data_IF_078373859695
#
_entry.id   IF_078373859695
#
_cell.length_a   1.000
_cell.length_b   1.000
_cell.length_c   1.000
_cell.angle_alpha   90.00
_cell.angle_beta   90.00
_cell.angle_gamma   90.00
#
_symmetry.space_group_name_H-M   'P 1'
#
loop_
_entity.id
_entity.type
_entity.pdbx_description
1 polymer ?
#
# COMPACT_ATOMS: atom_id res chain seq x y z
N UNK A 1 -16.04 9.97 18.31
CA UNK A 1 -15.77 9.86 19.40
C UNK A 1 -16.02 8.11 19.65
N UNK A 2 -14.70 8.19 20.68
CA UNK A 2 -14.71 6.49 21.20
C UNK A 2 -15.62 6.41 22.28
N UNK A 3 -16.37 5.29 22.44
CA UNK A 3 -17.25 4.97 23.11
C UNK A 3 -16.33 3.86 24.03
N UNK A 4 -16.37 4.20 25.26
CA UNK A 4 -15.07 3.29 26.17
C UNK A 4 -16.25 2.25 26.78
N UNK A 5 -17.27 2.20 26.56
CA UNK A 5 -18.38 1.35 26.58
C UNK A 5 -18.41 0.22 25.94
N UNK A 6 -17.84 0.49 24.38
CA UNK A 6 -17.72 -0.36 23.50
C UNK A 6 -16.50 -1.35 23.23
N UNK A 7 -16.51 -2.09 23.79
CA UNK A 7 -14.89 -3.04 23.70
C UNK A 7 -14.18 -2.92 22.49
N UNK A 8 -14.92 -2.94 21.34
CA UNK A 8 -14.26 -2.81 20.06
C UNK A 8 -13.08 -1.83 19.86
N UNK A 9 -13.99 -0.71 20.06
CA UNK A 9 -13.25 0.88 20.27
C UNK A 9 -11.94 0.93 21.32
N UNK A 10 -12.27 -0.07 22.06
CA UNK A 10 -11.41 0.09 23.29
C UNK A 10 -10.21 -0.93 22.83
N UNK A 11 -10.45 -1.90 22.37
CA UNK A 11 -9.60 -3.13 21.29
C UNK A 11 -8.42 -2.15 20.56
N UNK A 12 -9.81 -1.64 19.41
CA UNK A 12 -8.87 -0.62 17.91
C UNK A 12 -8.10 0.70 19.11
N UNK A 13 -8.43 1.37 20.02
CA UNK A 13 -7.42 2.12 20.55
C UNK A 13 -6.34 1.56 21.34
N UNK A 14 -6.28 0.64 21.94
CA UNK A 14 -5.55 -0.40 22.66
C UNK A 14 -4.28 -0.67 21.51
N UNK A 15 -4.88 -1.20 20.43
CA UNK A 15 -3.90 -1.83 19.13
C UNK A 15 -3.06 -0.36 18.57
N UNK A 16 -3.63 0.81 18.42
CA UNK A 16 -3.50 1.89 18.10
C UNK A 16 -2.17 2.64 18.70
N UNK A 17 -2.90 2.42 19.81
CA UNK A 17 -1.40 2.99 20.85
C UNK A 17 -0.28 2.02 20.52
N UNK A 18 -0.77 0.64 21.07
CA UNK A 18 0.66 0.18 20.86
C UNK A 18 1.45 -0.14 19.51
N UNK A 19 0.52 -0.16 18.14
CA UNK A 19 1.50 0.08 17.28
C UNK A 19 2.10 1.51 16.77
N UNK A 20 1.78 2.44 17.40
CA UNK A 20 2.15 3.77 17.09
C UNK A 20 3.60 3.91 17.92
N UNK A 21 3.62 3.31 19.41
CA UNK A 21 4.69 2.79 19.96
C UNK A 21 5.78 2.16 19.70
N UNK A 22 5.81 0.98 18.81
CA UNK A 22 6.52 0.08 17.97
C UNK A 22 6.81 0.29 16.55
N UNK A 23 5.70 1.12 15.70
CA UNK A 23 5.80 0.86 14.18
C UNK A 23 7.03 1.78 14.22
N UNK A 24 7.94 1.27 12.64
CA UNK A 24 9.49 1.67 12.40
C UNK A 24 8.22 2.66 11.15
N UNK A 25 8.09 3.90 11.20
CA UNK A 25 7.85 4.92 10.17
C UNK A 25 9.31 4.89 8.82
N UNK A 26 8.83 4.01 8.00
CA UNK A 26 9.77 4.28 6.76
C UNK A 26 9.38 5.45 5.80
N UNK A 27 10.65 5.94 6.05
CA UNK A 27 10.56 7.12 4.56
C UNK A 27 11.57 6.78 3.44
N UNK A 28 10.89 6.67 2.54
CA UNK A 28 11.31 6.53 1.30
C UNK A 28 12.36 7.55 0.45
N UNK A 29 11.40 8.33 0.26
CA UNK A 29 12.93 9.59 0.16
C UNK A 29 12.94 9.18 -1.59
N UNK A 30 13.11 9.96 -2.60
CA UNK A 30 13.19 10.50 -3.40
C UNK A 30 14.18 8.97 -4.56
N UNK A 31 13.86 8.49 -5.27
CA UNK A 31 14.11 6.76 -5.48
C UNK A 31 13.91 6.97 -7.49
N UNK A 32 14.94 7.16 -8.26
CA UNK A 32 14.50 6.63 -9.53
C UNK A 32 14.03 5.54 -9.60
N UNK A 33 14.57 4.34 -9.33
CA UNK A 33 14.22 2.76 -9.31
C UNK A 33 12.50 2.82 -8.73
N UNK A 34 12.34 3.38 -7.84
CA UNK A 34 10.83 3.19 -7.31
C UNK A 34 9.83 3.84 -8.47
N UNK A 35 10.46 5.12 -8.92
CA UNK A 35 9.42 5.87 -9.85
C UNK A 35 9.34 4.92 -11.16
N UNK A 36 10.64 4.01 -11.60
CA UNK A 36 10.59 3.62 -12.58
C UNK A 36 9.44 2.30 -12.31
N UNK A 37 9.98 1.68 -11.59
CA UNK A 37 8.83 0.39 -11.25
C UNK A 37 7.27 1.03 -10.77
N UNK A 38 7.18 2.00 -10.25
CA UNK A 38 5.73 2.51 -10.21
C UNK A 38 5.04 2.61 -11.37
N UNK A 39 6.02 3.10 -12.07
CA UNK A 39 5.52 3.66 -13.45
C UNK A 39 5.17 1.66 -14.24
N UNK A 40 6.03 1.01 -14.52
CA UNK A 40 6.08 -0.26 -14.33
C UNK A 40 4.58 -0.52 -14.47
N UNK A 41 4.63 -0.40 -13.27
CA UNK A 41 3.15 -1.14 -12.53
C UNK A 41 1.96 -0.04 -13.30
N UNK A 42 2.06 0.78 -13.07
CA UNK A 42 0.66 1.63 -13.51
C UNK A 42 0.06 1.37 -14.75
N UNK A 43 1.61 1.26 -15.41
CA UNK A 43 1.08 0.80 -17.31
C UNK A 43 0.77 -0.55 -17.45
N UNK A 44 1.26 -1.85 -16.68
CA UNK A 44 0.69 -3.00 -16.44
C UNK A 44 -0.62 -3.30 -16.15
N UNK A 45 -1.11 -2.74 -14.98
CA UNK A 45 -2.05 -3.32 -14.26
C UNK A 45 -2.96 -2.08 -13.95
N UNK A 46 -2.69 -0.61 -13.80
CA UNK A 46 -3.83 0.27 -13.98
C UNK A 46 -4.75 1.06 -15.04
N UNK A 47 -3.73 1.12 -15.87
CA UNK A 47 -3.77 1.92 -17.30
C UNK A 47 -4.84 1.22 -17.93
N UNK A 48 -4.82 -0.54 -17.90
CA UNK A 48 -6.21 -0.91 -18.56
C UNK A 48 -7.75 -1.35 -17.77
N UNK A 49 -7.19 -0.43 -16.34
CA UNK A 49 -8.29 -0.61 -15.77
C UNK A 49 -9.59 1.03 -16.12
N UNK A 50 -10.68 1.01 -16.71
CA UNK A 50 -11.95 1.76 -16.89
C UNK A 50 -12.35 2.48 -15.87
N UNK A 51 -11.26 3.88 -15.23
CA UNK A 51 -11.54 4.07 -13.89
C UNK A 51 -11.80 5.70 -14.79
N UNK A 52 -12.55 6.27 -13.85
CA UNK A 52 -13.09 7.58 -14.20
C UNK A 52 -11.87 8.59 -14.23
N UNK A 53 -11.93 10.06 -15.17
CA UNK A 53 -10.71 10.49 -14.91
C UNK A 53 -11.15 11.63 -13.26
N UNK A 54 -12.36 12.00 -13.25
CA UNK A 54 -12.86 12.39 -11.91
C UNK A 54 -13.22 11.20 -10.50
N UNK A 55 -12.36 10.26 -10.90
CA UNK A 55 -12.47 9.21 -9.89
C UNK A 55 -12.31 9.70 -8.50
N UNK A 56 -12.53 8.73 -7.56
CA UNK A 56 -11.82 9.29 -5.82
C UNK A 56 -10.87 8.24 -5.81
N UNK A 57 -9.50 8.79 -5.94
CA UNK A 57 -8.46 7.67 -6.09
C UNK A 57 -7.68 8.02 -4.53
N UNK A 58 -7.27 7.21 -3.73
CA UNK A 58 -6.49 6.99 -2.64
C UNK A 58 -5.10 6.25 -2.99
N UNK A 59 -4.12 6.40 -2.53
CA UNK A 59 -2.66 6.20 -2.62
C UNK A 59 -2.24 5.96 -1.34
N UNK A 60 -2.49 4.77 -0.64
CA UNK A 60 -2.61 4.44 0.92
C UNK A 60 -0.84 3.59 0.80
N UNK A 61 -0.23 4.71 1.94
CA UNK A 61 1.09 4.27 2.46
C UNK A 61 2.01 5.02 0.75
N UNK A 62 1.31 6.02 0.64
CA UNK A 62 2.11 7.10 -1.09
C UNK A 62 3.48 7.19 -0.74
N UNK A 63 4.20 6.69 0.20
CA UNK A 63 5.56 7.19 0.10
C UNK A 63 5.42 9.66 -0.39
N UNK A 64 6.69 9.41 -1.09
CA UNK A 64 7.03 10.03 -1.65
C UNK A 64 5.73 10.87 -2.64
N UNK A 65 4.82 10.32 -3.49
CA UNK A 65 3.65 10.43 -4.23
C UNK A 65 4.48 10.15 -5.52
N UNK A 66 4.64 9.25 -5.87
CA UNK A 66 5.14 8.74 -7.34
C UNK A 66 3.97 8.21 -8.12
N UNK A 67 2.97 7.56 -7.62
CA UNK A 67 1.52 7.21 -8.14
C UNK A 67 0.63 8.02 -8.38
N UNK A 68 0.85 9.50 -7.66
CA UNK A 68 0.10 10.48 -7.70
C UNK A 68 0.44 10.95 -8.95
N UNK A 69 1.44 11.94 -9.10
CA UNK A 69 2.38 12.10 -10.23
C UNK A 69 1.84 11.22 -11.62
N UNK A 70 1.98 10.14 -11.43
CA UNK A 70 1.65 9.62 -12.55
C UNK A 70 0.15 9.55 -12.71
N UNK A 71 -0.75 9.75 -12.36
CA UNK A 71 -2.07 9.49 -12.37
C UNK A 71 -2.46 10.89 -12.56
N UNK A 72 -1.94 12.02 -11.97
CA UNK A 72 -2.18 13.87 -12.64
C UNK A 72 -1.49 13.72 -13.69
N UNK A 73 -0.43 13.17 -14.64
CA UNK A 73 0.22 13.23 -15.75
C UNK A 73 -1.46 12.57 -16.76
N UNK A 74 -1.81 12.12 -16.35
CA UNK A 74 -2.95 10.95 -17.18
C UNK A 74 -4.37 11.80 -16.62
N UNK A 75 -4.50 12.89 -16.29
CA UNK A 75 -5.41 13.55 -16.03
C UNK A 75 -6.26 13.21 -14.95
N UNK A 76 -6.30 12.24 -14.13
CA UNK A 76 -6.79 12.81 -13.05
C UNK A 76 -6.94 13.45 -11.67
N UNK A 77 -8.19 14.16 -11.04
CA UNK A 77 -8.04 15.24 -10.58
C UNK A 77 -8.60 15.21 -9.15
N UNK A 78 -8.90 13.97 -8.50
CA UNK A 78 -9.29 13.83 -7.43
C UNK A 78 -8.44 12.74 -6.54
N UNK A 79 -7.34 12.91 -6.51
CA UNK A 79 -6.25 11.98 -6.04
C UNK A 79 -5.78 12.88 -4.40
N UNK A 80 -5.81 11.54 -3.65
CA UNK A 80 -5.39 11.70 -2.10
C UNK A 80 -4.14 10.55 -1.77
N UNK A 81 -2.91 11.21 -1.03
CA UNK A 81 -2.69 10.02 -0.24
C UNK A 81 -2.15 10.15 0.23
N UNK A 82 -2.43 8.89 1.33
CA UNK A 82 -1.95 8.71 2.74
C UNK A 82 -1.01 7.89 3.26
N UNK A 83 -0.15 8.81 4.59
CA UNK A 83 1.13 8.52 5.15
C UNK A 83 1.34 9.23 6.32
N UNK A 84 2.43 8.34 7.03
CA UNK A 84 3.12 8.53 8.48
C UNK A 84 4.12 9.57 8.20
N UNK A 85 4.70 9.30 7.37
CA UNK A 85 6.15 9.49 7.02
C UNK A 85 6.57 11.25 6.79
N UNK A 86 7.04 11.66 7.76
CA UNK A 86 7.05 13.36 7.66
C UNK A 86 7.90 14.21 6.31
N UNK A 87 8.84 13.18 6.37
CA UNK A 87 10.00 13.71 4.93
C UNK A 87 9.05 12.96 3.50
N UNK A 88 8.09 12.26 3.42
CA UNK A 88 7.33 12.26 1.78
C UNK A 88 5.95 12.82 2.35
N UNK A 89 5.50 13.34 3.12
CA UNK A 89 5.05 14.36 3.25
C UNK A 89 5.28 15.90 2.74
N UNK A 90 6.27 15.93 3.43
CA UNK A 90 6.85 17.37 2.26
C UNK A 90 7.55 17.44 1.07
N UNK A 91 7.64 16.12 0.75
CA UNK A 91 8.24 16.05 -0.46
C UNK A 91 6.39 16.02 -1.41
N UNK A 92 5.58 15.71 -0.86
CA UNK A 92 4.39 14.96 -1.63
C UNK A 92 3.74 16.48 -1.62
N UNK A 93 3.79 17.45 -0.82
CA UNK A 93 3.00 18.43 -0.07
C UNK A 93 3.89 19.99 -1.21
N UNK A 94 5.32 19.81 -1.22
CA UNK A 94 5.70 20.52 -2.23
C UNK A 94 5.25 20.25 -3.56
N UNK A 95 5.15 19.16 -3.94
CA UNK A 95 4.20 19.05 -5.71
C UNK A 95 2.94 19.37 -5.72
N UNK A 96 2.47 19.13 -4.91
CA UNK A 96 1.04 20.10 -4.70
C UNK A 96 -0.11 19.13 -4.41
N UNK A 97 0.24 17.95 -3.90
CA UNK A 97 -0.42 16.72 -3.35
C UNK A 97 -1.27 16.53 -2.39
N UNK A 98 -2.47 16.11 -2.53
CA UNK A 98 -3.51 16.29 -1.29
C UNK A 98 -2.86 15.06 -0.35
N UNK A 99 -2.71 15.40 0.73
CA UNK A 99 -1.78 14.15 1.64
C UNK A 99 -2.67 14.21 3.15
N UNK A 100 -3.26 13.15 3.57
CA UNK A 100 -3.78 12.76 4.74
C UNK A 100 -2.79 12.43 5.71
N UNK A 101 -2.69 13.08 6.96
CA UNK A 101 -1.45 12.15 7.65
C UNK A 101 -2.72 10.99 8.62
N UNK A 102 -2.44 10.17 8.29
CA UNK A 102 -3.13 9.07 9.22
C UNK A 102 -2.28 7.60 8.88
N UNK A 103 -2.18 6.69 9.67
CA UNK A 103 -2.16 5.28 9.71
C UNK A 103 -3.26 4.47 8.26
N UNK A 104 -2.98 3.93 6.85
CA UNK A 104 -3.14 3.79 6.24
C UNK A 104 -4.22 2.66 6.62
N UNK A 105 -4.32 1.88 7.57
CA UNK A 105 -5.04 0.93 7.80
C UNK A 105 -6.53 1.59 8.47
N UNK A 106 -6.37 2.49 8.99
CA UNK A 106 -7.70 3.46 9.40
C UNK A 106 -7.89 4.82 8.97
N UNK A 107 -8.90 5.02 8.29
CA UNK A 107 -9.60 5.55 7.69
C UNK A 107 -10.77 6.46 8.57
N UNK A 108 -10.89 7.91 8.72
CA UNK A 108 -11.57 8.19 9.98
C UNK A 108 -12.58 8.75 9.11
N UNK A 109 -13.93 8.54 9.37
CA UNK A 109 -15.62 9.40 8.63
C UNK A 109 -15.29 10.45 8.84
N UNK A 110 -14.36 10.99 9.85
CA UNK A 110 -15.03 12.54 10.26
C UNK A 110 -13.85 13.06 9.22
N UNK A 111 -13.42 12.82 8.33
CA UNK A 111 -12.17 13.20 7.52
C UNK A 111 -12.60 12.84 6.04
N UNK A 112 -13.72 12.65 6.13
CA UNK A 112 -14.37 12.56 4.04
C UNK A 112 -13.90 11.19 3.97
N UNK A 113 -13.83 10.21 4.83
CA UNK A 113 -13.35 8.51 4.16
C UNK A 113 -14.93 7.87 4.55
N UNK A 114 -16.23 8.29 4.22
CA UNK A 114 -17.27 7.62 4.58
C UNK A 114 -17.09 5.90 3.76
N UNK A 115 -18.32 5.53 4.27
CA UNK A 115 -18.69 3.77 3.74
C UNK A 115 -18.94 4.51 1.68
N UNK A 116 -18.49 3.50 1.44
CA UNK A 116 -19.10 3.62 -0.25
C UNK A 116 -18.48 5.14 -0.97
N UNK A 117 -17.54 5.45 -0.54
CA UNK A 117 -17.13 6.79 -1.16
C UNK A 117 -16.00 7.19 -2.28
N UNK A 118 -14.99 6.08 -2.41
CA UNK A 118 -13.41 5.96 -2.72
C UNK A 118 -14.04 4.97 -4.09
N UNK A 119 -13.32 5.59 -5.37
CA UNK A 119 -13.75 4.85 -6.60
C UNK A 119 -12.47 3.68 -6.44
N UNK A 120 -11.56 4.10 -6.39
CA UNK A 120 -10.28 3.40 -7.01
C UNK A 120 -9.17 3.18 -5.80
N UNK A 121 -8.55 2.26 -5.04
CA UNK A 121 -7.59 2.23 -4.05
C UNK A 121 -6.21 1.55 -5.02
N UNK A 122 -5.36 2.32 -4.80
CA UNK A 122 -3.79 1.69 -4.81
C UNK A 122 -3.05 1.58 -3.84
N UNK A 123 -2.16 0.63 -3.44
CA UNK A 123 -1.84 0.26 -2.40
C UNK A 123 -0.83 -0.69 -2.89
N UNK A 124 0.87 -0.11 -2.84
CA UNK A 124 2.02 -0.63 -3.10
C UNK A 124 3.01 -0.51 -2.06
N UNK A 125 3.72 -2.25 -1.70
CA UNK A 125 4.16 -1.87 -0.77
C UNK A 125 4.33 -1.42 0.67
N UNK A 126 2.88 -1.67 1.15
CA UNK A 126 2.48 -1.10 2.40
C UNK A 126 1.43 -1.94 3.07
N UNK A 127 0.83 -2.96 2.47
CA UNK A 127 -0.06 -3.78 3.54
C UNK A 127 1.11 -4.67 3.75
N UNK A 128 2.40 -5.13 4.05
CA UNK A 128 3.13 -6.20 4.74
C UNK A 128 3.67 -5.01 6.20
N UNK A 129 3.23 -3.63 6.06
CA UNK A 129 3.49 -2.91 7.04
C UNK A 129 2.38 -2.72 7.91
N UNK A 130 1.15 -3.34 7.51
CA UNK A 130 0.08 -3.52 8.67
C UNK A 130 0.34 -4.76 9.30
N UNK A 131 0.20 -4.46 10.78
CA UNK A 131 0.30 -6.11 11.84
C UNK A 131 -1.11 -6.67 11.81
N UNK A 132 -2.19 -6.00 11.35
CA UNK A 132 -3.53 -7.04 10.94
C UNK A 132 -3.93 -6.56 9.77
N UNK A 133 -3.40 -7.60 9.20
CA UNK A 133 -3.82 -7.12 7.75
C UNK A 133 -5.58 -7.16 7.41
N UNK A 134 -6.36 -7.97 7.70
CA UNK A 134 -7.39 -7.94 8.14
C UNK A 134 -8.63 -7.07 8.52
N UNK A 135 -7.85 -6.17 9.51
CA UNK A 135 -8.66 -5.58 9.72
C UNK A 135 -8.27 -3.98 8.64
N UNK A 136 -7.16 -3.83 8.43
CA UNK A 136 -6.78 -2.94 7.02
C UNK A 136 -7.77 -3.37 5.82
N UNK A 137 -7.83 -4.67 5.35
CA UNK A 137 -8.49 -5.04 4.30
C UNK A 137 -10.42 -4.78 4.13
N UNK A 138 -10.81 -5.08 5.92
CA UNK A 138 -11.97 -4.73 6.14
C UNK A 138 -12.41 -3.17 6.38
N UNK A 139 -11.64 -2.53 6.34
CA UNK A 139 -11.55 -1.12 6.11
C UNK A 139 -11.46 -0.14 4.80
N UNK A 140 -11.04 -0.74 3.98
CA UNK A 140 -10.86 -0.87 2.78
C UNK A 140 -11.89 -1.54 2.02
N UNK A 141 -12.83 -2.31 2.28
CA UNK A 141 -14.00 -2.51 2.03
C UNK A 141 -15.20 -1.21 2.04
N UNK A 142 -15.15 -0.86 3.39
CA UNK A 142 -15.51 -0.30 4.06
C UNK A 142 -15.93 1.17 3.01
N UNK A 143 -14.75 1.56 2.96
CA UNK A 143 -14.60 2.56 1.83
C UNK A 143 -14.99 2.70 0.88
N UNK A 144 -14.60 1.70 0.25
CA UNK A 144 -14.63 1.06 -1.74
C UNK A 144 -16.15 1.31 -2.33
N UNK A 145 -16.42 1.89 -3.01
CA UNK A 145 -17.53 1.91 -3.62
C UNK A 145 -17.70 0.42 -3.80
N UNK A 146 -19.38 -0.18 -4.19
CA UNK A 146 -19.45 -1.64 -4.74
C UNK A 146 -19.09 -1.45 -5.99
N UNK A 147 -18.47 -2.70 -6.23
CA UNK A 147 -17.57 -2.90 -8.11
C UNK A 147 -16.43 -2.38 -8.12
N UNK A 148 -16.01 -1.42 -7.23
CA UNK A 148 -14.94 -0.41 -7.33
C UNK A 148 -13.42 -1.71 -7.14
N UNK A 149 -12.55 -1.18 -7.71
CA UNK A 149 -11.42 -2.05 -7.48
C UNK A 149 -10.18 -1.42 -6.71
N UNK A 150 -9.21 -2.45 -6.24
CA UNK A 150 -8.33 -2.01 -5.27
C UNK A 150 -6.85 -2.70 -6.02
N UNK A 151 -5.49 -2.08 -5.99
CA UNK A 151 -4.37 -2.36 -6.58
C UNK A 151 -3.73 -3.15 -4.70
N UNK A 152 -3.22 -4.03 -4.87
CA UNK A 152 -2.24 -4.36 -4.18
C UNK A 152 -1.07 -4.59 -4.84
N UNK A 153 0.20 -4.46 -4.17
CA UNK A 153 1.46 -4.78 -4.47
C UNK A 153 2.20 -5.22 -2.80
N UNK A 154 2.77 -6.25 -2.49
CA UNK A 154 3.57 -6.77 -1.69
C UNK A 154 4.88 -7.85 -2.18
N UNK A 155 5.34 -7.99 -1.04
CA UNK A 155 7.13 -8.77 -1.48
C UNK A 155 6.70 -9.88 -1.69
N UNK A 156 6.75 -10.70 -2.57
CA UNK A 156 6.71 -12.50 -1.74
C UNK A 156 7.66 -13.03 -1.07
N UNK A 157 6.95 -14.17 -0.46
CA UNK A 157 7.50 -15.00 0.72
C UNK A 157 8.59 -15.41 0.38
N UNK A 158 9.89 -16.17 0.70
CA UNK A 158 11.15 -16.90 1.00
C UNK A 158 12.34 -16.28 -0.43
N UNK A 159 12.13 -15.05 -0.49
CA UNK A 159 13.07 -14.56 -1.37
C UNK A 159 14.54 -14.71 -1.30
N UNK A 160 15.21 -14.02 -1.84
CA UNK A 160 16.63 -13.63 -1.24
C UNK A 160 17.12 -12.74 -0.40
N UNK A 161 15.82 -11.58 -0.57
CA UNK A 161 16.07 -10.69 0.49
C UNK A 161 15.52 -10.72 1.56
N UNK A 162 14.76 -11.76 2.08
CA UNK A 162 14.06 -12.28 3.44
C UNK A 162 13.24 -10.99 4.01
N UNK A 163 12.64 -10.71 3.25
CA UNK A 163 11.27 -9.56 3.70
C UNK A 163 10.69 -10.15 5.05
N UNK A 164 10.51 -11.04 5.13
CA UNK A 164 10.31 -11.93 6.71
C UNK A 164 10.61 -11.49 7.54
N UNK A 165 11.76 -10.88 6.93
CA UNK A 165 12.90 -11.08 8.33
C UNK A 165 13.26 -9.16 8.61
N UNK A 166 12.61 -8.39 7.75
CA UNK A 166 12.22 -6.92 8.03
C UNK A 166 11.73 -6.85 8.91
N UNK A 167 12.22 -5.73 10.11
CA UNK A 167 11.42 -5.33 11.32
C UNK A 167 10.66 -4.50 11.06
N UNK A 168 10.14 -4.21 9.93
CA UNK A 168 8.74 -3.03 9.57
C UNK A 168 7.96 -3.94 8.93
N UNK A 169 8.29 -5.26 8.95
CA UNK A 169 7.37 -5.98 7.94
C UNK A 169 6.67 -6.89 8.90
N UNK A 170 5.26 -6.96 9.20
CA UNK A 170 4.31 -7.64 10.08
C UNK A 170 3.30 -8.63 9.20
N UNK A 171 3.45 -8.47 8.23
CA UNK A 171 2.60 -9.28 7.46
C UNK A 171 3.00 -9.55 6.28
N UNK A 172 4.27 -10.19 5.98
CA UNK A 172 4.37 -10.60 4.92
C UNK A 172 3.64 -12.14 4.02
N UNK A 173 2.48 -12.43 3.57
CA UNK A 173 1.91 -13.52 3.06
C UNK A 173 1.91 -14.03 1.83
N UNK A 174 2.60 -15.39 2.16
CA UNK A 174 1.87 -16.54 0.52
C UNK A 174 0.73 -15.95 -0.13
N UNK A 175 0.96 -16.17 -1.41
CA UNK A 175 0.12 -16.04 -2.55
C UNK A 175 -1.94 -17.03 -2.08
N UNK A 176 -2.18 -17.71 -1.25
CA UNK A 176 -3.06 -18.51 -0.79
C UNK A 176 -3.70 -17.74 0.57
N UNK A 177 -2.45 -17.71 1.34
CA UNK A 177 -2.77 -16.74 2.76
C UNK A 177 -3.69 -15.49 2.15
N UNK A 178 -2.55 -14.53 0.77
CA UNK A 178 -3.40 -13.33 0.55
C UNK A 178 -4.66 -13.27 -0.44
N UNK A 179 -4.53 -14.01 -0.53
CA UNK A 179 -5.91 -14.28 -1.77
C UNK A 179 -7.09 -15.35 -0.53
N UNK A 180 -6.73 -15.85 0.27
CA UNK A 180 -7.90 -15.95 1.34
C UNK A 180 -8.66 -15.11 2.12
N UNK A 181 -7.71 -14.15 2.41
CA UNK A 181 -7.67 -12.80 3.40
C UNK A 181 -8.39 -12.20 2.48
N UNK A 182 -8.12 -11.38 0.97
CA UNK A 182 -9.31 -10.41 0.06
C UNK A 182 -10.25 -11.24 0.23
N UNK A 183 -10.73 -12.37 0.11
CA UNK A 183 -11.92 -13.21 -0.38
C UNK A 183 -12.84 -13.30 1.05
N UNK A 184 -12.67 -13.41 1.97
CA UNK A 184 -12.53 -13.33 3.11
C UNK A 184 -13.45 -11.62 3.84
N UNK A 185 -12.23 -10.71 3.39
CA UNK A 185 -13.29 -9.10 3.72
C UNK A 185 -13.85 -8.79 2.17
N UNK A 186 -14.40 -9.59 1.36
CA UNK A 186 -15.10 -9.51 0.48
C UNK A 186 -14.75 -8.93 -0.93
N UNK A 187 -13.36 -9.18 -1.43
CA UNK A 187 -12.59 -9.33 -2.53
C UNK A 187 -12.88 -10.27 -3.51
N UNK A 188 -13.50 -10.14 -4.57
CA UNK A 188 -12.82 -11.13 -5.59
C UNK A 188 -11.34 -10.63 -6.61
N UNK A 189 -10.60 -11.70 -6.49
CA UNK A 189 -9.16 -11.47 -7.01
C UNK A 189 -9.73 -11.88 -8.64
N UNK A 190 -9.22 -10.19 -9.35
CA UNK A 190 -9.70 -10.04 -10.54
C UNK A 190 -8.06 -10.75 -11.50
N UNK A 191 -6.81 -10.32 -10.83
CA UNK A 191 -5.74 -10.81 -11.60
C UNK A 191 -4.86 -11.01 -10.45
N UNK A 192 -3.93 -11.96 -10.34
CA UNK A 192 -3.16 -12.57 -9.13
C UNK A 192 -1.81 -12.90 -10.16
N UNK A 193 -0.63 -12.11 -10.26
CA UNK A 193 0.87 -12.23 -10.88
C UNK A 193 2.15 -11.52 -10.34
N UNK A 194 2.95 -12.31 -10.52
CA UNK A 194 3.90 -12.38 -10.03
C UNK A 194 4.64 -11.10 -10.71
N UNK A 195 5.03 -9.99 -10.50
CA UNK A 195 6.15 -8.96 -11.34
C UNK A 195 7.21 -9.38 -10.36
N UNK A 196 8.70 -9.68 -11.36
CA UNK A 196 9.94 -10.24 -11.46
C UNK A 196 10.89 -8.66 -11.95
N UNK A 197 11.83 -8.25 -11.18
CA UNK A 197 12.95 -7.51 -11.69
C UNK A 197 14.28 -7.63 -10.97
N UNK A 198 14.83 -7.69 -11.45
CA UNK A 198 16.27 -7.70 -10.77
C UNK A 198 16.84 -6.08 -10.22
N UNK A 199 17.85 -6.87 -9.39
CA UNK A 199 17.81 -5.63 -8.10
C UNK A 199 19.61 -5.95 -7.51
N UNK A 200 20.17 -4.71 -7.76
CA UNK A 200 21.58 -5.09 -7.29
C UNK A 200 21.69 -4.38 -5.71
N UNK A 201 21.61 -5.39 -4.45
CA UNK A 201 21.88 -5.38 -3.25
C UNK A 201 23.39 -5.19 -2.70
N UNK A 202 23.69 -4.70 -2.23
CA UNK A 202 25.26 -4.62 -1.21
C UNK A 202 25.18 -5.79 -0.86
N UNK A 203 26.80 -6.24 -1.15
CA UNK A 203 27.20 -7.48 -0.50
C UNK A 203 27.41 -7.24 1.10
N UNK A 204 27.64 -8.41 1.69
CA UNK A 204 27.99 -8.52 3.03
C UNK A 204 29.28 -7.64 3.10
N UNK A 205 29.28 -6.73 4.66
CA UNK A 205 30.55 -5.67 4.73
C UNK A 205 30.22 -4.35 3.67
N UNK A 206 29.39 -4.20 2.66
CA UNK A 206 29.04 -2.79 1.75
C UNK A 206 27.74 -2.26 1.92
N UNK A 207 28.33 -0.92 2.48
CA UNK A 207 27.09 -0.10 2.68
C UNK A 207 26.94 0.64 2.03
N UNK A 208 26.84 0.84 0.74
CA UNK A 208 26.07 1.44 -0.39
C UNK A 208 27.02 0.70 -1.66
N UNK A 209 25.44 0.30 -2.73
CA UNK A 209 25.57 -0.37 -4.32
C UNK A 209 26.24 0.42 -5.02
N UNK A 210 27.38 0.85 -5.60
CA UNK A 210 28.13 1.53 -6.48
C UNK A 210 28.01 0.57 -8.09
N UNK A 211 26.82 1.43 -8.81
CA UNK A 211 26.40 0.55 -10.07
C UNK A 211 27.72 0.40 -10.90
N UNK A 212 29.21 1.10 -10.76
CA UNK A 212 30.08 1.26 -11.78
C UNK A 212 31.47 0.00 -11.08
N UNK A 213 30.89 -0.15 -10.21
CA UNK A 213 31.74 -1.21 -9.56
C UNK A 213 31.02 -2.65 -9.27
N UNK A 214 31.10 -3.67 -9.92
CA UNK A 214 30.33 -4.80 -9.54
C UNK A 214 30.76 -5.68 -7.96
N UNK A 215 31.76 -5.14 -7.57
CA UNK A 215 32.32 -5.88 -6.67
C UNK A 215 31.52 -5.86 -5.27
N UNK A 216 30.94 -4.50 -5.51
CA UNK A 216 30.00 -3.61 -4.07
C UNK A 216 28.62 -4.43 -4.08
N UNK A 217 28.14 -4.91 -5.19
CA UNK A 217 26.59 -5.49 -4.70
C UNK A 217 26.52 -6.92 -5.42
N UNK A 218 25.67 -7.62 -5.16
CA UNK A 218 24.82 -8.61 -5.76
C UNK A 218 23.81 -8.44 -6.59
N UNK A 219 23.43 -9.68 -7.61
CA UNK A 219 21.57 -8.87 -8.46
C UNK A 219 21.50 -10.30 -8.28
N UNK A 220 20.26 -9.85 -7.53
CA UNK A 220 19.31 -10.97 -6.72
C UNK A 220 17.84 -10.86 -8.04
N UNK A 221 16.52 -11.81 -8.33
CA UNK A 221 15.91 -11.64 -8.77
C UNK A 221 14.95 -11.51 -7.64
N UNK A 222 14.27 -10.17 -7.76
CA UNK A 222 13.48 -9.63 -6.69
C UNK A 222 11.74 -9.92 -7.33
N UNK A 223 10.91 -10.53 -6.17
CA UNK A 223 9.55 -10.87 -7.13
C UNK A 223 8.31 -9.89 -6.18
N UNK A 224 7.72 -9.49 -6.68
CA UNK A 224 6.44 -8.53 -6.05
C UNK A 224 5.22 -9.20 -6.63
N UNK A 225 4.11 -9.75 -5.38
CA UNK A 225 2.81 -10.36 -5.88
C UNK A 225 2.05 -9.28 -5.96
N UNK A 226 0.96 -8.93 -7.27
CA UNK A 226 0.35 -7.86 -7.60
C UNK A 226 -0.79 -8.08 -8.17
N UNK A 227 -1.59 -7.80 -6.96
CA UNK A 227 -3.08 -8.37 -7.45
C UNK A 227 -4.38 -7.27 -7.19
N UNK A 228 -5.08 -7.17 -8.73
CA UNK A 228 -6.14 -6.49 -8.81
C UNK A 228 -7.50 -7.15 -8.31
N UNK A 229 -8.18 -6.59 -7.41
CA UNK A 229 -9.22 -6.71 -7.02
C UNK A 229 -10.35 -6.09 -7.09
N UNK A 230 -11.59 -6.91 -6.97
CA UNK A 230 -12.92 -5.89 -6.97
C UNK A 230 -14.04 -6.30 -5.77
N UNK A 231 -14.39 -5.48 -5.23
CA UNK A 231 -15.03 -5.49 -3.88
C UNK A 231 -16.85 -5.81 -4.22
N UNK A 232 -16.82 -7.10 -4.55
CA UNK A 232 -17.88 -7.82 -4.55
C UNK A 232 -18.82 -7.86 -3.82
N UNK A 233 -18.98 -7.53 -2.00
CA UNK A 233 -20.03 -7.40 -1.45
C UNK A 233 -19.81 -7.15 -0.16
N UNK A 234 -20.26 -6.17 0.33
CA UNK A 234 -20.05 -5.21 1.78
C UNK A 234 -19.74 -6.25 2.95
N UNK A 235 -19.61 -6.40 3.86
CA UNK A 235 -19.01 -6.75 5.06
C UNK A 235 -20.36 -6.54 6.03
N UNK A 236 -21.20 -7.68 5.90
CA UNK A 236 -21.88 -7.28 7.19
C UNK A 236 -21.79 -7.95 8.60
N UNK A 237 -20.87 -7.16 9.12
CA UNK A 237 -20.48 -7.28 10.59
C UNK A 237 -21.60 -6.81 11.58
N UNK A 238 -22.49 -7.77 11.39
CA UNK A 238 -23.50 -7.57 12.54
C UNK A 238 -22.94 -8.05 13.85
#
# INVERSE_FOLDING_TARGET
MIDINNTLDLVKLKFYNEWLYIAHIYEEGDSQMHKDLTRSVVEKYIDPLTIQKNAKILDLGCGPGYFLDLMKERGYTDLTGVTLSPGDIKICEAKGHKISKYDFSFLPQKDGYYDESIDFIFLRQALEHSPYPIFTLMEYNRVLKQGSKIYIEVPAVNQSRRHEWNNNHYSVLGNEQLAALLNRTGFAVNTFDNFQFELNVPKDGVERVDANDPTTYTTVLETYLCIVATKERPLDIK
#
